data_IF_756989335367
#
_entry.id   IF_756989335367
#
_cell.length_a   1.000
_cell.length_b   1.000
_cell.length_c   1.000
_cell.angle_alpha   90.00
_cell.angle_beta   90.00
_cell.angle_gamma   90.00
#
_symmetry.space_group_name_H-M   'P 1'
#
loop_
_entity.id
_entity.type
_entity.pdbx_description
1 polymer ?
#
# COMPACT_ATOMS: atom_id res chain seq x y z
N UNK A 1 -5.96 38.97 70.95
CA UNK A 1 -5.83 39.21 69.45
C UNK A 1 -6.49 37.77 68.88
N UNK A 2 -7.43 38.00 68.03
CA UNK A 2 -7.93 36.84 67.48
C UNK A 2 -7.33 36.90 66.28
N UNK A 3 -6.60 36.16 65.52
CA UNK A 3 -6.62 36.07 63.65
C UNK A 3 -7.27 35.20 63.47
N UNK A 4 -8.63 35.44 63.08
CA UNK A 4 -9.73 34.72 61.84
C UNK A 4 -8.33 34.38 60.51
N UNK A 5 -8.40 32.78 61.08
CA UNK A 5 -8.01 32.08 59.56
C UNK A 5 -8.92 31.94 58.49
N UNK A 6 -8.51 33.12 57.57
CA UNK A 6 -9.87 32.69 56.13
C UNK A 6 -9.50 31.30 55.62
N UNK A 7 -10.28 30.57 55.69
CA UNK A 7 -10.24 29.11 54.65
C UNK A 7 -10.73 29.76 53.32
N UNK A 8 -9.64 29.47 52.41
CA UNK A 8 -10.10 29.52 50.90
C UNK A 8 -11.01 28.55 50.57
N UNK A 9 -11.95 28.88 49.45
CA UNK A 9 -13.07 27.92 48.88
C UNK A 9 -12.47 26.94 48.15
N UNK A 10 -12.41 25.47 48.30
CA UNK A 10 -11.88 24.19 48.08
C UNK A 10 -12.29 23.90 46.58
N UNK A 11 -11.75 23.92 45.40
CA UNK A 11 -12.01 23.47 44.22
C UNK A 11 -12.18 22.09 44.06
N UNK A 12 -13.43 21.73 44.32
CA UNK A 12 -13.48 20.28 44.40
C UNK A 12 -14.53 20.00 43.71
N UNK A 13 -14.49 20.70 42.14
CA UNK A 13 -15.48 19.34 40.97
C UNK A 13 -14.40 18.71 40.44
N UNK A 14 -13.23 18.50 40.23
CA UNK A 14 -12.64 17.51 39.48
C UNK A 14 -12.84 16.33 40.36
N UNK A 15 -12.38 16.80 41.92
CA UNK A 15 -12.03 15.43 42.66
C UNK A 15 -13.66 15.15 42.80
N UNK A 16 -14.81 15.91 42.75
CA UNK A 16 -16.36 15.11 43.27
C UNK A 16 -16.25 14.53 42.03
N UNK A 17 -15.93 14.93 40.39
CA UNK A 17 -16.25 13.77 39.67
C UNK A 17 -15.69 12.32 39.20
N UNK A 18 -14.24 12.32 39.72
CA UNK A 18 -13.61 10.79 39.88
C UNK A 18 -13.96 10.06 41.14
N UNK A 19 -14.49 10.48 42.31
CA UNK A 19 -15.21 9.99 43.45
C UNK A 19 -16.66 9.68 42.92
N UNK A 20 -17.02 9.34 41.73
CA UNK A 20 -18.58 8.82 41.27
C UNK A 20 -20.03 9.81 41.88
N UNK A 21 -19.19 11.29 42.61
CA UNK A 21 -20.39 11.78 43.18
C UNK A 21 -21.44 12.84 41.86
N UNK A 22 -20.59 12.59 40.55
CA UNK A 22 -21.84 12.31 39.50
C UNK A 22 -22.65 11.81 39.24
N UNK A 23 -22.40 10.19 39.61
CA UNK A 23 -23.61 8.79 39.52
C UNK A 23 -24.46 8.75 40.62
N UNK A 24 -23.87 9.48 42.11
CA UNK A 24 -25.20 9.05 42.93
C UNK A 24 -25.89 10.37 43.20
N UNK A 25 -25.78 11.34 43.08
CA UNK A 25 -26.12 12.96 43.35
C UNK A 25 -27.77 12.66 42.48
N UNK A 26 -28.60 13.86 43.10
CA UNK A 26 -30.43 13.48 42.46
C UNK A 26 -30.04 14.36 41.12
N UNK A 27 -30.28 13.18 40.08
CA UNK A 27 -29.99 13.34 39.06
C UNK A 27 -29.65 12.18 38.20
N UNK A 28 -28.91 11.08 38.69
CA UNK A 28 -28.29 9.74 38.31
C UNK A 28 -29.00 8.88 37.16
N UNK A 29 -30.05 9.07 37.19
CA UNK A 29 -30.77 8.63 35.64
C UNK A 29 -29.96 8.69 34.31
N UNK A 30 -29.60 10.26 34.46
CA UNK A 30 -28.88 10.74 32.93
C UNK A 30 -27.89 10.41 32.94
N UNK A 31 -27.20 10.32 34.24
CA UNK A 31 -25.74 10.06 33.90
C UNK A 31 -25.31 8.36 34.36
N UNK A 32 -25.80 7.86 34.83
CA UNK A 32 -26.22 6.36 34.08
C UNK A 32 -25.77 5.99 32.97
N UNK A 33 -27.04 6.64 31.89
CA UNK A 33 -26.78 6.32 30.09
C UNK A 33 -25.43 7.05 30.01
N UNK A 34 -24.68 7.73 30.07
CA UNK A 34 -24.01 8.14 29.91
C UNK A 34 -22.71 7.43 30.55
N UNK A 35 -22.42 6.98 31.64
CA UNK A 35 -21.46 5.80 31.42
C UNK A 35 -21.62 4.48 30.75
N UNK A 36 -23.37 3.93 30.43
CA UNK A 36 -23.37 3.04 29.54
C UNK A 36 -22.94 3.54 28.19
N UNK A 37 -23.11 4.67 27.69
CA UNK A 37 -22.68 5.11 26.49
C UNK A 37 -20.81 5.08 26.64
N UNK A 38 -20.47 5.35 27.36
CA UNK A 38 -19.08 5.68 27.65
C UNK A 38 -17.91 4.16 27.61
N UNK A 39 -18.82 2.84 28.42
CA UNK A 39 -18.33 1.63 28.59
C UNK A 39 -18.84 1.02 26.53
N UNK A 40 -19.24 1.31 26.04
CA UNK A 40 -20.18 1.07 24.89
C UNK A 40 -19.37 1.46 23.87
N UNK A 41 -18.66 2.64 23.96
CA UNK A 41 -17.52 3.17 23.45
C UNK A 41 -16.39 2.58 23.27
N UNK A 42 -16.17 2.21 24.82
CA UNK A 42 -14.42 1.42 25.01
C UNK A 42 -14.55 0.34 24.39
N UNK A 43 -15.37 -0.73 24.31
CA UNK A 43 -15.99 -2.13 23.89
C UNK A 43 -15.89 -1.70 21.81
N UNK A 44 -16.54 -0.79 21.75
CA UNK A 44 -16.82 -0.35 20.27
C UNK A 44 -14.64 -0.06 20.01
N UNK A 45 -14.52 0.42 20.71
CA UNK A 45 -12.77 0.82 20.79
C UNK A 45 -11.72 -0.63 20.23
N UNK A 46 -12.19 -1.07 21.59
CA UNK A 46 -11.19 -2.80 21.58
C UNK A 46 -11.59 -3.63 20.41
N UNK A 47 -13.05 -4.17 19.90
CA UNK A 47 -13.50 -4.82 18.81
C UNK A 47 -12.78 -3.84 17.99
N UNK A 48 -12.81 -2.60 17.53
CA UNK A 48 -12.26 -1.94 16.34
C UNK A 48 -10.67 -2.14 16.09
N UNK A 49 -10.14 -2.10 16.52
CA UNK A 49 -8.67 -2.15 17.67
C UNK A 49 -8.08 -3.34 17.11
N UNK A 50 -8.57 -4.67 17.33
CA UNK A 50 -8.35 -5.71 16.99
C UNK A 50 -8.72 -6.29 15.58
N UNK A 51 -10.08 -5.36 14.89
CA UNK A 51 -10.13 -6.06 13.05
C UNK A 51 -8.77 -4.77 12.05
N UNK A 52 -8.42 -4.06 12.91
CA UNK A 52 -6.97 -2.92 12.23
C UNK A 52 -6.01 -3.94 12.10
N UNK A 53 -6.08 -4.23 13.85
CA UNK A 53 -4.38 -4.92 13.41
C UNK A 53 -4.58 -6.35 12.42
N UNK A 54 -5.47 -7.23 12.85
CA UNK A 54 -5.67 -8.45 11.59
C UNK A 54 -5.42 -7.89 10.10
N UNK A 55 -5.90 -6.63 9.72
CA UNK A 55 -6.10 -6.52 8.22
C UNK A 55 -4.24 -5.94 7.89
N UNK A 56 -4.40 -4.99 9.18
CA UNK A 56 -2.61 -4.76 8.87
C UNK A 56 -1.29 -5.63 8.81
N UNK A 57 -2.22 -7.00 9.22
CA UNK A 57 -0.77 -8.02 9.24
C UNK A 57 -1.55 -8.86 8.02
N UNK A 58 -2.73 -8.82 7.42
CA UNK A 58 -2.75 -9.23 6.39
C UNK A 58 -2.46 -8.56 4.74
N UNK A 59 -2.45 -7.03 5.17
CA UNK A 59 -2.23 -6.12 3.85
C UNK A 59 -0.47 -6.14 4.18
N UNK A 60 0.36 -6.60 4.94
CA UNK A 60 1.74 -6.84 4.99
C UNK A 60 2.21 -8.46 4.03
N UNK A 61 1.33 -9.52 4.50
CA UNK A 61 1.36 -10.69 3.55
C UNK A 61 1.00 -10.52 2.13
N UNK A 62 0.28 -9.59 2.02
CA UNK A 62 -0.44 -9.24 0.32
C UNK A 62 0.66 -8.26 0.05
N UNK A 63 1.60 -7.70 0.54
CA UNK A 63 2.61 -6.50 0.01
C UNK A 63 3.67 -7.56 -0.83
N UNK A 64 4.19 -8.32 0.29
CA UNK A 64 5.19 -9.91 -0.12
C UNK A 64 5.21 -9.88 -0.74
N UNK A 65 3.64 -10.87 -0.91
CA UNK A 65 3.15 -11.63 -2.55
C UNK A 65 3.80 -10.55 -4.00
N UNK A 66 3.23 -9.39 -3.53
CA UNK A 66 3.32 -8.42 -4.78
C UNK A 66 4.96 -8.15 -4.95
N UNK A 67 5.91 -8.27 -3.93
CA UNK A 67 6.89 -7.73 -4.30
C UNK A 67 7.89 -9.05 -5.01
N UNK A 68 7.33 -10.74 -4.53
CA UNK A 68 7.47 -11.63 -4.96
C UNK A 68 7.46 -11.82 -6.38
N UNK A 69 6.08 -11.18 -6.78
CA UNK A 69 5.57 -11.54 -8.35
C UNK A 69 6.59 -10.49 -9.18
N UNK A 70 6.39 -9.12 -8.68
CA UNK A 70 7.21 -8.10 -9.11
C UNK A 70 9.11 -8.90 -9.30
N UNK A 71 9.85 -9.31 -8.32
CA UNK A 71 10.80 -10.10 -8.63
C UNK A 71 10.86 -10.69 -9.94
N UNK A 72 10.14 -11.61 -9.93
CA UNK A 72 9.77 -13.06 -10.98
C UNK A 72 9.55 -12.44 -12.17
N UNK A 73 8.74 -11.32 -12.68
CA UNK A 73 8.78 -10.43 -13.35
C UNK A 73 9.99 -10.00 -13.73
N UNK A 74 10.60 -9.57 -13.11
CA UNK A 74 11.66 -8.84 -13.72
C UNK A 74 12.95 -9.67 -14.20
N UNK A 75 13.07 -10.97 -13.26
CA UNK A 75 13.88 -11.51 -13.96
C UNK A 75 13.45 -12.37 -15.13
N UNK A 76 11.85 -12.67 -15.29
CA UNK A 76 11.59 -13.00 -16.68
C UNK A 76 11.98 -11.95 -17.47
N UNK A 77 11.71 -10.59 -17.80
CA UNK A 77 12.17 -9.79 -18.80
C UNK A 77 13.30 -9.74 -19.07
N UNK A 78 14.41 -9.89 -17.92
CA UNK A 78 15.63 -9.78 -18.07
C UNK A 78 16.23 -10.83 -18.85
N UNK A 79 15.34 -12.16 -19.23
CA UNK A 79 15.69 -13.14 -19.64
C UNK A 79 15.19 -13.01 -20.79
N UNK A 80 14.03 -12.44 -21.12
CA UNK A 80 13.92 -11.76 -22.30
C UNK A 80 14.69 -10.87 -23.52
N UNK A 81 15.22 -9.73 -22.63
CA UNK A 81 15.63 -9.10 -23.12
C UNK A 81 17.35 -9.75 -23.37
N UNK A 82 17.61 -10.72 -22.54
CA UNK A 82 19.40 -11.30 -22.49
C UNK A 82 19.12 -12.72 -23.72
N UNK A 83 17.53 -13.14 -24.39
CA UNK A 83 17.25 -13.77 -25.79
C UNK A 83 16.90 -12.82 -26.53
N UNK A 84 17.08 -11.20 -26.61
CA UNK A 84 16.80 -10.75 -27.76
C UNK A 84 18.26 -10.09 -28.19
N UNK A 85 19.58 -10.09 -27.76
CA UNK A 85 20.50 -9.87 -28.00
C UNK A 85 21.31 -10.66 -29.09
N UNK A 86 21.82 -9.61 -29.95
CA UNK A 86 22.13 -10.45 -31.30
C UNK A 86 23.13 -11.21 -31.35
N UNK A 87 23.97 -11.16 -30.23
CA UNK A 87 25.14 -12.25 -29.92
C UNK A 87 24.42 -13.22 -29.39
N UNK A 88 23.65 -13.66 -28.59
CA UNK A 88 22.98 -14.71 -27.87
C UNK A 88 22.06 -15.43 -29.20
N UNK A 89 21.49 -14.82 -30.04
CA UNK A 89 20.59 -15.48 -31.38
C UNK A 89 22.26 -15.86 -32.33
N UNK A 90 22.86 -15.59 -32.34
CA UNK A 90 23.93 -15.88 -33.56
C UNK A 90 24.63 -16.55 -32.64
N UNK A 91 25.09 -16.87 -31.72
CA UNK A 91 25.59 -18.19 -30.48
C UNK A 91 24.51 -19.60 -30.87
N UNK A 92 22.85 -19.22 -30.48
CA UNK A 92 22.22 -20.49 -30.88
C UNK A 92 21.83 -20.90 -31.89
N UNK A 93 21.74 -19.71 -32.84
CA UNK A 93 21.31 -19.72 -34.52
C UNK A 93 23.25 -20.75 -35.28
N UNK A 94 24.18 -20.53 -34.94
CA UNK A 94 25.33 -21.16 -34.72
C UNK A 94 25.55 -22.78 -35.08
N UNK A 95 24.47 -23.08 -34.14
CA UNK A 95 24.68 -24.26 -34.09
C UNK A 95 23.82 -25.10 -35.64
N UNK A 96 23.25 -24.31 -36.03
CA UNK A 96 21.90 -24.39 -36.92
C UNK A 96 22.97 -24.46 -38.45
N UNK A 97 24.20 -23.69 -37.58
CA UNK A 97 24.99 -23.28 -39.38
C UNK A 97 24.73 -21.69 -39.92
N UNK A 98 24.05 -21.50 -39.10
CA UNK A 98 23.27 -20.05 -39.78
C UNK A 98 24.47 -18.92 -39.53
N UNK A 99 24.91 -18.33 -40.19
CA UNK A 99 26.42 -17.04 -40.20
C UNK A 99 25.38 -16.00 -40.77
N UNK A 100 25.55 -14.79 -40.11
CA UNK A 100 25.23 -13.19 -40.85
C UNK A 100 26.07 -13.16 -41.94
N UNK A 101 25.09 -12.81 -43.49
CA UNK A 101 26.05 -12.38 -44.30
C UNK A 101 27.11 -11.16 -44.43
N UNK A 102 28.51 -11.27 -44.31
CA UNK A 102 29.29 -9.77 -45.08
C UNK A 102 28.78 -9.12 -45.60
N UNK A 103 28.13 -9.51 -46.34
CA UNK A 103 27.50 -8.31 -47.41
C UNK A 103 25.90 -8.16 -47.57
N UNK A 104 25.40 -6.90 -47.75
CA UNK A 104 23.80 -6.87 -47.77
C UNK A 104 23.12 -7.30 -49.00
N UNK A 105 22.46 -8.20 -49.14
CA UNK A 105 21.44 -8.23 -49.84
C UNK A 105 21.13 -7.82 -50.89
N UNK A 106 21.58 -7.87 -52.58
CA UNK A 106 21.09 -6.82 -53.33
C UNK A 106 19.59 -7.59 -53.85
N UNK A 107 18.17 -5.68 -54.14
CA UNK A 107 17.05 -5.76 -53.89
C UNK A 107 17.41 -5.31 -55.83
N UNK A 108 16.26 -6.98 -56.10
CA UNK A 108 15.70 -6.65 -57.35
C UNK A 108 15.05 -5.88 -57.61
N UNK A 109 15.01 -4.53 -58.07
CA UNK A 109 14.05 -3.91 -58.80
C UNK A 109 13.70 -4.32 -60.39
N UNK A 110 12.71 -4.61 -60.22
CA UNK A 110 12.03 -4.77 -61.69
C UNK A 110 11.54 -3.11 -61.69
N UNK A 111 12.19 -2.62 -63.46
CA UNK A 111 11.88 -1.64 -64.29
C UNK A 111 10.38 -1.26 -64.57
N UNK A 112 9.93 -0.92 -63.92
CA UNK A 112 8.29 -1.04 -63.68
C UNK A 112 7.76 0.04 -65.04
N UNK A 113 8.86 1.08 -65.49
CA UNK A 113 8.22 2.16 -66.36
C UNK A 113 9.83 2.53 -67.11
N UNK A 114 9.99 2.23 -68.45
CA UNK A 114 10.50 2.61 -69.55
C UNK A 114 9.30 3.65 -70.10
N UNK A 115 8.89 4.68 -69.78
CA UNK A 115 8.68 5.87 -70.59
C UNK A 115 9.58 6.18 -71.70
N UNK A 116 9.56 5.71 -72.57
CA UNK A 116 10.02 6.32 -74.12
C UNK A 116 8.87 5.62 -75.16
N UNK A 117 7.66 6.32 -75.27
CA UNK A 117 7.29 6.38 -76.58
C UNK A 117 7.10 7.71 -76.33
N UNK A 118 8.41 8.78 -77.09
CA UNK A 118 8.23 10.51 -77.26
C UNK A 118 8.48 10.24 -78.80
N UNK A 119 7.32 10.37 -79.46
CA UNK A 119 7.37 10.51 -80.99
C UNK A 119 6.25 11.61 -81.64
#
# INVERSE_FOLDING_TARGET
MAKKKKILPEKKTFTGLLRGEFLIKTGSEQNWKFMLYLVGLAFLSISSSHLVDRKVVRIAELQDKVEDLKSQYTDKHRDLMRMQLETEILERTAVYGLKIPDKQPYYIVDKVYDTIDEK
#
